data_IF_371675201218
#
_entry.id   IF_371675201218
#
_cell.length_a   1.000
_cell.length_b   1.000
_cell.length_c   1.000
_cell.angle_alpha   90.00
_cell.angle_beta   90.00
_cell.angle_gamma   90.00
#
_symmetry.space_group_name_H-M   'P 1'
#
loop_
_entity.id
_entity.type
_entity.pdbx_description
1 polymer ?
#
# COMPACT_ATOMS: atom_id res chain seq x y z
N UNK A 1 -7.47 14.40 3.82
CA UNK A 1 -6.96 13.84 4.88
C UNK A 1 -5.99 12.36 3.85
N UNK A 2 -4.57 11.92 4.59
CA UNK A 2 -4.05 10.92 4.07
C UNK A 2 -4.42 9.89 4.94
N UNK A 3 -4.50 8.80 4.07
CA UNK A 3 -4.76 7.47 4.61
C UNK A 3 -3.64 6.84 3.89
N UNK A 4 -2.96 6.28 4.69
CA UNK A 4 -1.77 5.07 4.06
C UNK A 4 -2.60 3.73 4.60
N UNK A 5 -2.06 2.80 3.24
CA UNK A 5 -3.00 1.46 3.82
C UNK A 5 -1.64 0.61 3.77
N UNK A 6 -1.35 0.00 4.86
CA UNK A 6 -0.70 -1.53 4.96
C UNK A 6 -0.38 -2.31 3.80
N UNK A 7 0.25 -2.28 3.21
CA UNK A 7 0.33 -3.58 2.23
C UNK A 7 1.95 -4.73 2.44
N UNK A 8 1.45 -5.71 1.82
CA UNK A 8 2.74 -6.39 2.33
C UNK A 8 3.22 -6.68 0.37
N UNK A 9 4.56 -6.76 0.08
CA UNK A 9 5.54 -6.74 -1.01
C UNK A 9 5.23 -7.95 -1.72
N UNK A 10 5.10 -8.42 -2.50
CA UNK A 10 4.68 -9.59 -3.30
C UNK A 10 5.51 -9.63 -4.68
N UNK A 11 5.96 -8.77 -4.96
CA UNK A 11 6.78 -9.66 -6.36
C UNK A 11 8.32 -8.13 -6.21
N UNK A 12 9.36 -8.67 -6.91
CA UNK A 12 10.60 -8.32 -6.59
C UNK A 12 10.10 -7.11 -7.41
N UNK A 13 10.91 -6.05 -7.30
CA UNK A 13 10.72 -4.48 -7.96
C UNK A 13 11.28 -4.36 -9.63
N UNK A 14 10.25 -4.03 -10.25
CA UNK A 14 10.93 -3.93 -12.08
C UNK A 14 11.79 -2.62 -11.64
N UNK A 15 12.54 -2.78 -13.03
CA UNK A 15 12.91 -1.42 -13.13
C UNK A 15 12.81 -0.40 -13.21
N UNK A 16 11.56 0.10 -13.01
CA UNK A 16 10.52 1.15 -13.00
C UNK A 16 10.78 1.82 -11.34
N UNK A 17 11.35 0.50 -10.50
CA UNK A 17 10.88 0.42 -8.55
C UNK A 17 9.59 0.01 -8.57
N UNK A 18 9.06 -0.44 -9.57
CA UNK A 18 6.89 -0.87 -9.44
C UNK A 18 7.12 -1.95 -8.48
N UNK A 19 6.39 -2.61 -7.81
CA UNK A 19 6.73 -3.97 -7.38
C UNK A 19 5.16 -4.42 -6.85
N UNK A 20 4.82 -5.34 -6.86
CA UNK A 20 3.14 -5.49 -6.58
C UNK A 20 3.15 -5.84 -5.04
N UNK A 21 1.98 -5.88 -4.68
CA UNK A 21 1.77 -5.68 -2.74
C UNK A 21 0.32 -6.33 -3.24
N UNK A 22 0.33 -6.94 -1.72
CA UNK A 22 -1.06 -7.42 -1.76
C UNK A 22 -1.57 -6.53 -0.20
N UNK A 23 -2.75 -5.70 -0.74
CA UNK A 23 -4.08 -5.17 0.14
C UNK A 23 -4.95 -6.06 0.61
N UNK A 24 -4.83 -6.63 1.91
CA UNK A 24 -6.51 -7.52 2.29
C UNK A 24 -6.63 -8.85 1.33
N UNK A 25 -5.89 -9.07 0.45
CA UNK A 25 -5.68 -9.71 -1.03
C UNK A 25 -6.25 -9.42 -1.96
N UNK A 26 -6.17 -8.02 -2.05
CA UNK A 26 -5.99 -7.45 -3.51
C UNK A 26 -4.65 -7.14 -3.66
N UNK A 27 -4.40 -7.52 -5.18
CA UNK A 27 -2.94 -7.30 -5.85
C UNK A 27 -3.07 -5.71 -6.67
N UNK A 28 -2.15 -5.03 -6.47
CA UNK A 28 -1.48 -3.80 -6.80
C UNK A 28 -0.46 -3.85 -7.00
N UNK A 29 0.05 -2.65 -8.07
CA UNK A 29 1.46 -2.27 -8.32
C UNK A 29 1.55 -0.44 -7.63
N UNK A 30 2.26 -0.82 -7.06
CA UNK A 30 3.05 0.54 -6.39
C UNK A 30 4.29 0.73 -6.35
N UNK A 31 4.82 2.27 -6.13
CA UNK A 31 6.05 2.53 -6.58
C UNK A 31 6.85 2.79 -5.28
N UNK A 32 8.60 1.69 -4.85
CA UNK A 32 9.26 1.75 -3.94
C UNK A 32 9.97 2.54 -4.31
N UNK A 33 10.26 4.05 -4.79
CA UNK A 33 11.14 4.93 -4.81
C UNK A 33 11.29 5.89 -3.63
N UNK A 34 10.56 5.31 -2.82
CA UNK A 34 10.83 5.99 -1.53
C UNK A 34 11.41 5.12 -0.43
N UNK A 35 10.98 3.54 -0.73
CA UNK A 35 11.54 2.87 0.32
C UNK A 35 12.56 1.69 -0.81
N UNK A 36 13.49 2.06 -1.14
CA UNK A 36 14.39 1.66 -2.27
C UNK A 36 15.05 0.24 -1.39
N UNK A 37 15.12 0.15 -0.25
CA UNK A 37 15.76 -1.00 0.93
C UNK A 37 14.54 -1.76 0.56
N UNK A 38 13.18 -1.72 0.75
CA UNK A 38 11.95 -2.64 0.78
C UNK A 38 12.22 -4.00 -0.58
N UNK A 39 11.99 -5.13 0.22
CA UNK A 39 11.79 -5.91 -0.78
C UNK A 39 10.85 -6.85 -0.59
N UNK A 40 10.34 -8.18 -0.85
CA UNK A 40 9.33 -9.25 -1.05
C UNK A 40 9.63 -9.82 0.26
N UNK A 41 8.33 -9.68 0.72
CA UNK A 41 8.22 -9.66 1.96
C UNK A 41 7.76 -8.83 3.41
N UNK A 42 8.39 -7.81 2.39
CA UNK A 42 8.58 -6.56 3.52
C UNK A 42 7.12 -5.92 3.79
N UNK A 43 6.33 -5.43 4.68
CA UNK A 43 5.14 -4.61 5.15
C UNK A 43 5.65 -2.88 5.07
N UNK A 44 4.71 -2.35 3.93
CA UNK A 44 5.17 -0.86 4.00
C UNK A 44 3.65 -0.23 3.91
N UNK A 45 3.79 0.86 3.89
CA UNK A 45 2.62 1.80 3.87
C UNK A 45 2.06 2.72 2.75
N UNK A 46 1.32 2.26 2.34
CA UNK A 46 0.83 2.39 0.55
C UNK A 46 0.02 4.43 0.35
N UNK A 47 0.00 5.12 -0.05
CA UNK A 47 -0.39 6.80 -0.21
C UNK A 47 0.29 6.72 -1.18
N UNK A 48 -1.24 6.85 -1.87
CA UNK A 48 -1.36 7.72 -3.58
C UNK A 48 -0.37 6.68 -4.13
N UNK A 49 -0.20 5.05 -4.49
CA UNK A 49 0.29 4.45 -5.47
C UNK A 49 1.25 4.71 -4.90
N UNK A 50 2.26 5.14 -3.96
CA UNK A 50 3.71 5.12 -3.50
C UNK A 50 3.69 4.05 -2.16
N UNK A 51 4.53 3.13 -1.61
CA UNK A 51 5.43 3.03 -0.74
C UNK A 51 5.93 4.06 0.13
N UNK A 52 5.49 4.25 1.12
CA UNK A 52 6.50 5.28 1.71
C UNK A 52 6.81 5.10 3.41
N UNK A 53 6.57 4.09 3.58
CA UNK A 53 7.47 3.66 4.83
C UNK A 53 7.72 1.91 5.18
N UNK A 54 8.53 1.76 5.30
CA UNK A 54 8.59 -0.04 5.59
C UNK A 54 8.63 0.16 7.24
N UNK A 55 7.36 -0.83 7.58
CA UNK A 55 6.77 -1.07 8.51
C UNK A 55 6.84 -2.74 9.05
N UNK A 56 7.10 -2.96 10.76
CA UNK A 56 6.82 -4.59 11.06
C UNK A 56 5.42 -4.94 10.96
N UNK A 57 5.14 -5.85 10.20
CA UNK A 57 4.61 -6.88 9.99
C UNK A 57 3.20 -7.15 11.50
N UNK A 58 3.66 -6.72 12.55
CA UNK A 58 2.95 -6.42 13.50
C UNK A 58 1.95 -5.34 13.50
N UNK A 59 3.06 -4.16 13.05
CA UNK A 59 2.39 -2.50 12.83
C UNK A 59 1.08 -3.29 12.00
N UNK A 60 1.74 -3.57 11.12
CA UNK A 60 0.35 -3.94 9.50
C UNK A 60 -0.61 -4.23 10.23
N UNK A 61 -0.26 -6.04 10.81
CA UNK A 61 -1.84 -6.18 11.43
C UNK A 61 -2.57 -5.31 12.13
N UNK A 62 -2.36 -4.88 13.46
CA UNK A 62 -2.33 -4.22 13.96
C UNK A 62 -3.00 -3.18 13.22
N UNK A 63 -2.91 -2.58 12.34
CA UNK A 63 -3.42 -1.13 11.57
C UNK A 63 -4.27 -1.57 10.41
N UNK A 64 -4.39 -2.57 9.39
CA UNK A 64 -5.52 -3.11 9.38
C UNK A 64 -6.78 -3.45 10.43
N UNK A 65 -6.73 -3.94 11.36
CA UNK A 65 -7.12 -4.47 12.24
C UNK A 65 -7.88 -3.17 12.62
N UNK A 66 -7.19 -2.10 12.82
CA UNK A 66 -8.15 -1.15 13.06
C UNK A 66 -8.84 -0.77 12.28
N UNK A 67 -8.14 -0.66 10.99
CA UNK A 67 -9.08 0.08 9.95
C UNK A 67 -10.51 -0.99 9.69
N UNK A 68 -11.03 -2.10 10.02
CA UNK A 68 -11.84 -2.69 10.06
C UNK A 68 -12.46 -2.26 11.33
N UNK A 69 -12.53 -2.15 12.22
CA UNK A 69 -13.06 -1.54 13.59
C UNK A 69 -13.76 -0.69 13.18
N UNK A 70 -12.84 0.11 12.45
CA UNK A 70 -13.52 1.44 11.95
C UNK A 70 -14.75 1.55 10.92
N UNK A 71 -14.78 0.71 11.06
CA UNK A 71 -15.87 0.25 9.40
C UNK A 71 -15.54 0.10 7.96
N UNK A 72 -14.01 0.58 8.04
CA UNK A 72 -13.58 0.56 6.16
C UNK A 72 -13.91 -0.50 6.16
N UNK A 73 -14.18 -0.72 4.60
CA UNK A 73 -14.99 -1.97 4.16
C UNK A 73 -14.54 -3.03 3.45
N UNK A 74 -14.70 -3.46 2.23
CA UNK A 74 -13.95 -4.52 2.05
C UNK A 74 -12.69 -4.46 1.40
N UNK A 75 -12.01 -5.48 1.31
CA UNK A 75 -10.32 -5.25 0.78
C UNK A 75 -10.79 -4.44 -0.99
N UNK A 76 -11.19 -4.97 -1.83
CA UNK A 76 -11.52 -3.96 -2.81
C UNK A 76 -11.52 -2.62 -2.99
N UNK A 77 -12.63 -2.40 -1.94
CA UNK A 77 -12.75 -0.90 -1.50
C UNK A 77 -11.14 0.00 -1.30
N UNK A 78 -11.00 -1.01 -0.40
CA UNK A 78 -9.53 -0.21 0.26
C UNK A 78 -8.36 -0.42 -1.39
N UNK A 79 -8.56 -1.24 -2.03
CA UNK A 79 -7.79 -1.26 -3.23
C UNK A 79 -7.96 -0.16 -4.12
N UNK A 80 -9.09 0.35 -3.98
CA UNK A 80 -9.80 1.28 -5.25
C UNK A 80 -9.27 2.34 -4.48
N UNK A 81 -9.40 2.83 -3.39
CA UNK A 81 -9.26 3.60 -2.85
C UNK A 81 -7.62 4.14 -2.95
N UNK A 82 -7.17 3.36 -2.76
CA UNK A 82 -5.25 3.58 -3.13
C UNK A 82 -5.08 3.85 -4.49
N UNK A 83 -5.85 3.55 -5.81
CA UNK A 83 -5.33 3.16 -7.08
C UNK A 83 -6.12 5.00 -7.33
N UNK A 84 -7.42 5.28 -7.05
CA UNK A 84 -7.82 6.66 -6.89
C UNK A 84 -6.74 7.71 -5.97
N UNK A 85 -6.65 7.50 -5.26
CA UNK A 85 -5.43 8.55 -4.61
C UNK A 85 -4.07 8.23 -5.37
N UNK A 86 -3.98 7.58 -5.99
CA UNK A 86 -2.30 7.80 -7.02
C UNK A 86 -3.16 8.39 -8.14
N UNK A 87 -4.35 7.88 -8.76
CA UNK A 87 -4.75 8.65 -10.00
C UNK A 87 -4.71 10.25 -9.73
N UNK A 88 -5.64 10.22 -8.63
CA UNK A 88 -5.52 11.72 -8.26
C UNK A 88 -4.95 12.91 -7.86
N UNK A 89 -3.40 11.98 -7.83
CA UNK A 89 -2.03 12.76 -7.26
C UNK A 89 -1.45 12.97 -8.57
N UNK A 90 -1.89 12.40 -9.97
CA UNK A 90 -1.55 12.40 -11.00
C UNK A 90 -1.89 13.61 -11.76
N UNK A 91 -3.70 14.25 -11.25
CA UNK A 91 -4.08 15.14 -11.69
C UNK A 91 -4.59 15.97 -11.05
N UNK A 92 -4.41 15.88 -10.17
CA UNK A 92 -5.34 17.13 -8.68
C UNK A 92 -3.97 17.86 -8.07
N UNK A 93 -3.35 17.23 -7.56
CA UNK A 93 -1.97 17.67 -6.75
C UNK A 93 -2.73 18.11 -6.48
#
# INVERSE_FOLDING_TARGET
MCLAIPAKIVSEPNDNSMAEVDILGVKRFISLMMTPDATVGDHVLVHAGFAIEVVDEEFAQESLAMLRQMGIRTADELAAEADEEAAAGTTAS
#
